data_IF_772054416063
#
_entry.id   IF_772054416063
#
_cell.length_a   1.000
_cell.length_b   1.000
_cell.length_c   1.000
_cell.angle_alpha   90.00
_cell.angle_beta   90.00
_cell.angle_gamma   90.00
#
_symmetry.space_group_name_H-M   'P 1'
#
loop_
_entity.id
_entity.type
_entity.pdbx_description
1 polymer ?
#
# COMPACT_ATOMS: atom_id res chain seq x y z
N UNK A 1 4.88 -24.45 38.48
CA UNK A 1 5.76 -23.37 38.62
C UNK A 1 5.19 -22.07 37.70
N UNK A 2 4.23 -21.28 38.17
CA UNK A 2 3.71 -20.39 37.02
C UNK A 2 4.42 -19.10 36.97
N UNK A 3 5.32 -19.12 35.51
CA UNK A 3 5.67 -18.00 35.30
C UNK A 3 4.57 -16.68 35.28
N UNK A 4 4.65 -15.43 35.85
CA UNK A 4 3.90 -14.38 36.12
C UNK A 4 4.08 -13.82 34.37
N UNK A 5 3.19 -14.07 33.30
CA UNK A 5 2.93 -13.85 31.65
C UNK A 5 2.82 -12.19 32.04
N UNK A 6 2.42 -11.65 32.95
CA UNK A 6 1.56 -10.38 32.68
C UNK A 6 2.45 -9.28 33.01
N UNK A 7 3.46 -9.10 33.40
CA UNK A 7 4.75 -8.51 33.72
C UNK A 7 5.34 -7.75 32.68
N UNK A 8 5.32 -8.81 31.52
CA UNK A 8 5.76 -8.59 30.27
C UNK A 8 5.47 -7.80 29.04
N UNK A 9 4.45 -8.31 28.91
CA UNK A 9 3.23 -7.04 28.04
C UNK A 9 3.42 -5.71 28.19
N UNK A 10 3.13 -5.42 29.71
CA UNK A 10 2.95 -3.79 29.98
C UNK A 10 4.02 -3.45 30.03
N UNK A 11 5.44 -3.98 30.23
CA UNK A 11 6.78 -3.32 29.88
C UNK A 11 6.90 -3.30 28.34
N UNK A 12 7.13 -4.53 27.47
CA UNK A 12 6.99 -4.24 26.31
C UNK A 12 6.56 -3.22 25.56
N UNK A 13 5.03 -2.62 25.88
CA UNK A 13 3.75 -1.77 25.47
C UNK A 13 4.26 -0.70 26.10
N UNK A 14 5.07 -0.25 27.14
CA UNK A 14 5.47 0.92 28.13
C UNK A 14 6.78 1.24 27.05
N UNK A 15 8.35 0.19 26.64
CA UNK A 15 9.03 0.03 25.53
C UNK A 15 8.76 0.61 24.38
N UNK A 16 7.62 -0.55 23.58
CA UNK A 16 7.48 -0.10 22.44
C UNK A 16 6.78 1.01 21.83
N UNK A 17 5.95 1.44 23.50
CA UNK A 17 5.08 2.75 22.67
C UNK A 17 6.31 4.37 23.39
N UNK A 18 7.58 3.78 23.57
CA UNK A 18 8.27 5.05 23.67
C UNK A 18 9.47 5.03 23.03
N UNK A 19 9.51 3.92 21.80
CA UNK A 19 10.80 4.37 21.06
C UNK A 19 10.30 3.91 19.34
N UNK A 20 8.65 4.22 19.02
CA UNK A 20 7.68 4.34 18.17
C UNK A 20 8.23 5.58 17.52
N UNK A 21 9.21 6.42 17.60
CA UNK A 21 9.42 7.45 16.67
C UNK A 21 11.08 7.88 16.36
N UNK A 22 11.70 7.01 15.84
CA UNK A 22 12.88 6.77 15.47
C UNK A 22 13.18 8.27 14.61
N UNK A 23 12.17 9.34 14.72
CA UNK A 23 12.56 10.20 13.92
C UNK A 23 12.03 11.67 14.98
N UNK A 24 13.65 12.36 15.48
CA UNK A 24 13.55 13.21 16.22
C UNK A 24 12.24 14.45 15.89
N UNK A 25 12.40 14.56 14.44
CA UNK A 25 11.31 15.51 14.25
C UNK A 25 10.05 14.91 14.23
N UNK A 26 9.68 14.14 14.32
CA UNK A 26 8.05 13.34 14.35
C UNK A 26 8.06 13.78 16.37
N UNK A 27 8.78 13.33 16.91
CA UNK A 27 8.87 13.50 18.57
C UNK A 27 9.25 14.94 18.56
N UNK A 28 9.28 15.68 17.73
CA UNK A 28 9.27 17.35 18.65
C UNK A 28 8.19 17.67 17.74
N UNK A 29 7.45 16.92 16.34
CA UNK A 29 6.40 17.46 16.12
C UNK A 29 5.13 16.98 16.94
N UNK A 30 5.12 15.83 17.88
CA UNK A 30 4.27 15.31 18.33
C UNK A 30 4.21 16.02 19.67
N UNK A 31 4.76 16.76 20.44
CA UNK A 31 5.23 17.74 21.52
C UNK A 31 4.67 18.85 21.73
N UNK A 32 5.13 19.51 20.32
CA UNK A 32 4.38 20.88 20.19
C UNK A 32 3.01 20.25 19.82
N UNK A 33 2.46 19.49 18.90
CA UNK A 33 0.93 19.40 18.56
C UNK A 33 -0.04 18.95 20.44
N UNK A 34 0.42 18.07 21.07
CA UNK A 34 -0.34 18.43 22.42
C UNK A 34 0.24 19.65 23.39
N UNK A 35 1.68 19.85 23.47
CA UNK A 35 1.65 20.91 24.18
C UNK A 35 0.41 22.31 23.68
N UNK A 36 0.65 22.62 22.19
CA UNK A 36 -0.34 23.59 21.70
C UNK A 36 -1.76 23.36 22.44
N UNK A 37 -2.12 22.00 21.86
CA UNK A 37 -3.56 21.64 22.49
C UNK A 37 -4.23 21.76 23.61
N UNK A 38 -3.00 21.31 24.44
CA UNK A 38 -3.43 21.87 25.99
C UNK A 38 -3.15 23.02 26.60
N UNK A 39 -2.40 23.56 26.15
CA UNK A 39 -2.45 25.08 26.40
C UNK A 39 -3.50 25.90 25.97
N UNK A 40 -4.43 25.07 24.67
CA UNK A 40 -5.80 26.45 23.98
C UNK A 40 -6.38 25.40 24.97
N UNK A 41 -6.77 24.66 25.33
CA UNK A 41 -8.26 24.05 26.26
C UNK A 41 -7.81 25.07 27.53
N UNK A 42 -6.57 25.61 28.04
CA UNK A 42 -6.17 25.92 29.54
C UNK A 42 -6.23 27.19 29.06
N UNK A 43 -5.97 28.10 28.34
CA UNK A 43 -6.28 29.41 28.20
C UNK A 43 -7.69 29.43 27.46
N UNK A 44 -8.74 29.05 26.66
CA UNK A 44 -9.89 28.58 26.64
C UNK A 44 -10.55 28.85 28.11
N UNK A 45 -10.28 27.86 28.75
CA UNK A 45 -10.74 28.02 30.43
C UNK A 45 -10.58 28.72 31.55
N UNK A 46 -9.62 29.47 31.29
CA UNK A 46 -8.99 30.77 31.79
C UNK A 46 -9.99 31.83 31.32
N UNK A 47 -9.78 32.09 30.12
CA UNK A 47 -10.78 33.03 29.34
C UNK A 47 -12.08 33.06 29.86
N UNK A 48 -12.83 31.81 29.88
CA UNK A 48 -14.12 31.46 30.27
C UNK A 48 -14.26 31.67 32.24
N UNK A 49 -13.13 31.24 33.07
CA UNK A 49 -13.36 31.72 34.07
C UNK A 49 -12.62 32.68 34.81
N UNK A 50 -13.49 33.69 34.03
CA UNK A 50 -13.30 35.31 34.50
C UNK A 50 -12.63 35.68 36.27
N UNK A 51 -12.87 34.69 37.00
CA UNK A 51 -12.67 35.13 38.61
C UNK A 51 -11.08 34.91 39.05
N UNK A 52 -10.22 34.70 37.80
CA UNK A 52 -8.74 34.14 38.45
C UNK A 52 -8.05 35.51 37.75
N UNK A 53 -7.21 36.24 38.31
CA UNK A 53 -6.86 37.23 37.15
C UNK A 53 -5.71 36.58 37.20
N UNK A 54 -4.93 35.84 36.30
CA UNK A 54 -3.47 35.59 36.14
C UNK A 54 -3.12 36.06 34.76
N UNK A 55 -1.88 36.76 35.22
CA UNK A 55 -1.49 37.35 34.09
C UNK A 55 -0.93 36.62 32.37
N UNK A 56 -1.25 36.97 31.33
CA UNK A 56 -1.26 35.89 29.97
C UNK A 56 0.46 36.09 29.94
N UNK A 57 1.42 36.63 30.21
CA UNK A 57 2.64 35.91 29.95
C UNK A 57 3.30 34.91 31.01
N UNK A 58 2.09 35.06 32.09
CA UNK A 58 2.51 33.56 33.21
C UNK A 58 1.97 32.10 32.52
N UNK A 59 0.99 32.27 31.91
CA UNK A 59 0.67 30.81 31.07
C UNK A 59 1.87 30.85 29.60
N UNK A 60 2.34 31.62 29.19
CA UNK A 60 3.31 31.54 28.12
C UNK A 60 4.78 31.16 28.41
N UNK A 61 5.53 31.34 29.50
CA UNK A 61 6.17 30.83 30.29
C UNK A 61 5.91 29.72 30.87
N UNK A 62 4.55 29.20 31.27
CA UNK A 62 4.52 27.75 32.02
C UNK A 62 4.15 27.07 30.82
N UNK A 63 3.77 27.38 29.27
CA UNK A 63 3.92 26.29 28.17
C UNK A 63 5.49 26.54 28.07
N UNK A 64 6.36 27.16 27.87
CA UNK A 64 7.48 27.14 27.49
C UNK A 64 8.45 26.10 28.65
N UNK A 65 8.25 25.80 29.49
CA UNK A 65 8.92 25.19 30.90
C UNK A 65 8.34 23.83 30.48
N UNK A 66 6.79 23.33 30.15
CA UNK A 66 5.97 22.24 30.23
C UNK A 66 6.98 21.68 28.81
N UNK A 67 7.06 22.56 27.89
CA UNK A 67 7.91 22.34 26.47
C UNK A 67 9.24 21.75 26.77
N UNK A 68 10.18 22.12 27.26
CA UNK A 68 11.31 22.00 27.48
C UNK A 68 11.30 20.70 29.00
N UNK A 69 11.16 20.76 29.52
CA UNK A 69 10.51 19.47 30.76
C UNK A 69 10.10 18.19 30.44
N UNK A 70 9.07 18.12 29.34
CA UNK A 70 8.50 16.91 28.80
C UNK A 70 9.56 16.55 26.85
N UNK A 71 10.47 17.35 26.82
CA UNK A 71 11.47 17.34 25.80
C UNK A 71 12.87 16.57 26.76
N UNK A 72 12.89 16.77 27.49
CA UNK A 72 13.99 16.98 28.31
C UNK A 72 13.72 15.28 28.66
N UNK A 73 12.46 15.40 29.22
CA UNK A 73 12.38 13.87 29.79
C UNK A 73 11.98 12.64 29.38
N UNK A 74 11.76 12.93 27.84
CA UNK A 74 11.86 12.48 26.99
C UNK A 74 12.82 11.70 26.07
N UNK A 75 14.41 12.49 26.63
CA UNK A 75 15.09 12.79 25.38
C UNK A 75 16.38 11.97 27.28
N UNK A 76 15.85 11.97 28.13
CA UNK A 76 16.51 11.68 29.46
C UNK A 76 15.94 9.95 29.89
N UNK A 77 14.71 9.86 29.10
CA UNK A 77 14.37 8.53 28.94
C UNK A 77 15.03 7.58 28.12
N UNK A 78 15.01 8.35 26.78
CA UNK A 78 15.54 7.56 25.84
C UNK A 78 16.76 7.17 26.10
N UNK A 79 18.08 7.96 26.46
CA UNK A 79 19.11 7.90 26.95
C UNK A 79 19.51 7.18 27.93
N UNK A 80 18.73 7.03 29.27
CA UNK A 80 18.57 6.01 29.80
C UNK A 80 18.58 5.07 29.53
N UNK A 81 17.08 4.51 28.71
CA UNK A 81 16.75 3.05 27.96
C UNK A 81 18.37 2.70 27.34
N UNK A 82 18.67 3.70 26.17
CA UNK A 82 20.00 3.62 25.28
C UNK A 82 21.29 3.12 26.07
N UNK A 83 21.55 3.98 27.05
CA UNK A 83 22.98 3.35 28.06
C UNK A 83 23.12 2.17 28.67
N UNK A 84 21.61 2.17 29.60
CA UNK A 84 21.64 0.75 30.22
C UNK A 84 21.34 -0.54 29.00
N UNK A 85 20.97 -0.05 27.73
CA UNK A 85 20.62 -1.40 27.09
C UNK A 85 21.86 -1.73 25.96
N UNK A 86 23.42 -1.85 26.57
CA UNK A 86 24.29 -2.32 25.61
C UNK A 86 24.30 -4.18 26.39
N UNK A 87 23.49 -4.05 27.28
CA UNK A 87 23.25 -5.80 27.99
C UNK A 87 22.22 -6.01 27.82
N UNK A 88 20.89 -5.28 27.23
CA UNK A 88 20.06 -6.67 26.62
C UNK A 88 18.97 -7.19 27.89
N UNK A 89 18.22 -5.75 28.00
CA UNK A 89 16.97 -5.94 28.66
C UNK A 89 16.26 -6.84 27.69
N UNK A 90 15.68 -7.88 28.01
CA UNK A 90 14.87 -8.94 27.29
C UNK A 90 15.47 -9.58 25.36
N UNK A 91 16.72 -9.51 25.50
CA UNK A 91 17.15 -10.27 24.09
C UNK A 91 16.45 -11.36 23.81
N UNK A 92 15.82 -12.00 22.86
CA UNK A 92 14.79 -12.75 22.15
C UNK A 92 15.92 -13.13 21.74
N UNK A 93 15.98 -15.15 22.41
CA UNK A 93 17.02 -15.37 21.19
C UNK A 93 16.74 -15.90 20.05
N UNK A 94 16.61 -15.97 18.83
CA UNK A 94 15.72 -16.37 17.87
C UNK A 94 16.78 -17.33 16.84
N UNK A 95 15.90 -18.88 16.68
CA UNK A 95 16.51 -19.54 15.99
C UNK A 95 15.63 -19.61 14.68
N UNK A 96 16.22 -19.53 13.59
CA UNK A 96 15.53 -19.72 12.28
C UNK A 96 15.70 -20.97 11.43
N UNK A 97 14.58 -21.27 11.04
CA UNK A 97 14.87 -22.82 10.45
C UNK A 97 13.86 -22.57 8.84
N UNK A 98 14.73 -23.04 7.89
CA UNK A 98 14.47 -22.78 6.51
C UNK A 98 15.59 -23.11 5.50
N UNK A 99 15.15 -22.92 4.46
CA UNK A 99 16.42 -23.04 3.21
C UNK A 99 17.67 -21.91 3.29
N UNK A 100 18.61 -21.70 2.90
CA UNK A 100 19.71 -21.00 2.58
C UNK A 100 18.60 -19.44 2.06
N UNK A 101 18.15 -19.66 1.32
CA UNK A 101 17.57 -18.50 0.24
C UNK A 101 16.82 -17.77 1.21
N UNK A 102 15.68 -18.39 2.10
CA UNK A 102 15.05 -17.92 2.88
C UNK A 102 15.41 -17.57 4.47
N UNK A 103 16.31 -18.27 4.78
CA UNK A 103 17.04 -18.16 5.92
C UNK A 103 17.69 -17.01 5.79
N UNK A 104 18.62 -16.53 4.88
CA UNK A 104 19.23 -15.73 4.82
C UNK A 104 18.71 -14.35 4.58
N UNK A 105 17.83 -14.58 3.86
CA UNK A 105 16.77 -13.52 3.61
C UNK A 105 16.19 -12.40 5.55
N UNK A 106 15.72 -13.59 5.83
CA UNK A 106 15.05 -13.49 7.30
C UNK A 106 16.07 -13.08 8.06
N UNK A 107 17.35 -13.47 7.89
CA UNK A 107 18.63 -12.84 9.22
C UNK A 107 18.57 -11.74 8.57
N UNK A 108 18.96 -11.49 7.05
CA UNK A 108 19.36 -9.98 6.68
C UNK A 108 18.27 -9.12 6.94
N UNK A 109 16.55 -9.48 7.16
CA UNK A 109 15.82 -8.32 7.45
C UNK A 109 16.40 -8.30 9.12
N UNK A 110 15.88 -9.18 9.89
CA UNK A 110 16.13 -9.05 10.84
C UNK A 110 17.34 -7.88 11.35
N UNK A 111 18.52 -8.84 11.07
CA UNK A 111 19.74 -7.47 11.27
C UNK A 111 20.05 -6.50 11.12
N UNK A 112 18.62 -5.88 9.87
CA UNK A 112 18.59 -4.80 9.54
C UNK A 112 17.84 -3.68 10.59
N UNK A 113 17.15 -4.78 11.10
CA UNK A 113 15.97 -4.03 11.90
C UNK A 113 16.81 -3.91 13.74
N UNK A 114 17.77 -3.21 13.69
CA UNK A 114 18.64 -3.04 15.33
C UNK A 114 17.54 -3.30 16.57
N UNK A 115 16.61 -2.43 16.42
CA UNK A 115 15.70 -1.99 17.14
C UNK A 115 15.04 -2.88 18.63
N UNK A 116 14.96 -4.21 18.53
CA UNK A 116 14.14 -5.00 19.01
C UNK A 116 14.69 -6.24 20.01
N UNK A 117 16.23 -5.86 20.17
CA UNK A 117 16.95 -7.09 21.01
C UNK A 117 16.89 -8.58 20.80
N UNK A 118 17.42 -8.68 19.47
CA UNK A 118 17.21 -10.29 18.71
C UNK A 118 18.73 -10.37 18.87
N UNK A 119 18.96 -11.93 19.40
CA UNK A 119 20.36 -12.35 19.25
C UNK A 119 19.69 -13.54 18.11
N UNK A 120 19.95 -13.85 16.90
CA UNK A 120 20.10 -14.28 16.20
C UNK A 120 21.22 -16.05 16.19
N UNK A 121 20.71 -17.25 17.09
CA UNK A 121 21.55 -18.22 17.97
C UNK A 121 22.06 -18.90 16.43
N UNK A 122 21.51 -19.28 15.46
CA UNK A 122 21.86 -19.90 13.97
C UNK A 122 20.78 -20.30 13.12
N UNK A 123 21.44 -20.54 11.88
CA UNK A 123 20.32 -21.14 11.00
C UNK A 123 20.53 -22.27 10.99
N UNK A 124 19.40 -23.34 10.90
CA UNK A 124 18.92 -24.76 10.86
C UNK A 124 18.71 -24.81 9.72
N UNK A 125 19.16 -25.52 8.47
CA UNK A 125 19.13 -25.67 7.42
C UNK A 125 17.67 -27.07 6.63
N UNK A 126 17.45 -27.23 6.01
CA UNK A 126 16.13 -28.06 5.39
C UNK A 126 16.59 -28.61 3.84
N UNK A 127 17.01 -30.06 4.98
CA UNK A 127 17.59 -30.65 3.53
C UNK A 127 18.82 -30.50 2.83
N UNK A 128 19.61 -29.54 2.89
CA UNK A 128 21.11 -29.40 2.41
C UNK A 128 22.07 -29.67 3.53
N UNK A 129 23.40 -30.41 3.31
CA UNK A 129 24.43 -30.28 3.64
C UNK A 129 24.91 -29.62 4.29
N UNK A 130 25.53 -28.64 5.40
CA UNK A 130 25.97 -27.93 5.58
C UNK A 130 27.27 -27.12 4.96
N UNK A 131 26.83 -26.16 3.85
CA UNK A 131 28.12 -25.46 3.45
C UNK A 131 28.81 -24.69 4.64
N UNK A 132 30.06 -24.94 4.84
CA UNK A 132 31.39 -24.37 5.40
C UNK A 132 31.31 -23.18 5.01
N UNK A 133 30.65 -22.21 4.18
CA UNK A 133 30.79 -20.82 3.67
C UNK A 133 29.86 -19.98 4.14
N UNK A 134 28.86 -20.07 4.71
CA UNK A 134 27.25 -19.96 5.08
C UNK A 134 27.31 -20.33 6.88
N UNK A 135 26.74 -19.39 7.24
CA UNK A 135 26.51 -19.38 9.04
C UNK A 135 25.24 -20.56 9.36
N UNK A 136 25.44 -21.54 8.11
CA UNK A 136 24.18 -22.65 8.38
C UNK A 136 24.88 -23.33 9.46
N UNK A 137 24.14 -23.83 10.85
CA UNK A 137 24.81 -24.15 11.75
C UNK A 137 24.57 -25.19 12.06
N UNK A 138 23.02 -25.63 11.52
CA UNK A 138 22.15 -27.19 11.76
C UNK A 138 21.69 -27.76 11.24
N UNK A 139 21.26 -28.85 10.70
CA UNK A 139 20.53 -29.31 10.42
C UNK A 139 18.85 -29.99 11.10
N UNK A 140 17.99 -29.75 10.50
CA UNK A 140 16.45 -29.77 11.09
C UNK A 140 16.36 -31.02 11.80
N UNK A 141 17.06 -32.25 11.82
CA UNK A 141 16.99 -33.52 12.98
C UNK A 141 17.67 -33.37 14.43
N UNK A 142 18.77 -31.72 14.37
CA UNK A 142 19.60 -31.46 15.48
C UNK A 142 18.75 -30.79 16.40
N UNK A 143 17.59 -30.20 15.63
CA UNK A 143 16.30 -29.60 16.18
C UNK A 143 16.01 -29.54 17.71
N UNK A 144 15.55 -30.59 17.92
CA UNK A 144 15.59 -30.95 19.46
C UNK A 144 16.96 -30.94 20.16
N UNK A 145 17.77 -31.40 20.42
CA UNK A 145 18.83 -31.16 20.56
C UNK A 145 19.68 -29.55 21.05
N UNK A 146 19.64 -28.57 20.25
CA UNK A 146 19.66 -27.73 20.26
C UNK A 146 18.96 -26.62 20.83
N UNK A 147 17.26 -27.22 21.00
CA UNK A 147 16.73 -26.63 22.04
C UNK A 147 16.36 -27.22 23.43
N UNK A 148 17.11 -27.77 23.58
CA UNK A 148 17.75 -28.25 25.19
C UNK A 148 19.32 -27.44 25.55
N UNK A 149 20.15 -27.84 24.56
CA UNK A 149 21.26 -27.39 24.88
C UNK A 149 21.49 -25.62 24.86
N UNK A 150 20.81 -25.13 23.97
CA UNK A 150 20.80 -23.38 23.93
C UNK A 150 18.93 -22.49 24.85
N UNK A 151 19.46 -22.02 25.45
CA UNK A 151 18.25 -21.38 25.93
C UNK A 151 17.79 -20.41 24.06
N UNK A 152 16.53 -20.66 23.73
CA UNK A 152 16.19 -20.22 22.47
C UNK A 152 14.15 -19.63 23.18
N UNK A 153 14.64 -18.37 23.00
CA UNK A 153 13.24 -18.26 23.11
C UNK A 153 12.15 -17.58 22.18
N UNK A 154 12.13 -18.07 20.60
CA UNK A 154 11.60 -17.66 19.73
C UNK A 154 12.23 -18.83 18.30
N UNK A 155 11.42 -19.57 17.68
CA UNK A 155 12.13 -19.85 16.94
C UNK A 155 10.87 -19.51 15.38
N UNK A 156 11.62 -19.73 14.23
CA UNK A 156 11.12 -18.54 13.01
C UNK A 156 11.06 -19.85 11.72
N UNK A 157 10.31 -20.21 11.27
CA UNK A 157 10.32 -20.96 10.27
C UNK A 157 9.90 -19.99 8.81
N UNK A 158 11.12 -20.67 8.00
CA UNK A 158 10.90 -19.65 6.62
C UNK A 158 11.09 -20.62 5.66
N UNK A 159 10.19 -21.51 5.30
CA UNK A 159 10.16 -22.72 4.53
C UNK A 159 9.68 -22.41 3.26
N UNK A 160 10.55 -23.12 1.99
CA UNK A 160 9.51 -22.98 0.91
C UNK A 160 8.24 -23.50 0.48
N UNK A 161 7.44 -22.95 -0.03
CA UNK A 161 5.90 -23.88 -0.15
C UNK A 161 6.18 -25.26 -0.49
N UNK A 162 7.50 -25.95 -1.18
CA UNK A 162 7.06 -27.29 -1.17
C UNK A 162 7.16 -28.25 -0.75
N UNK A 163 6.08 -29.58 -0.16
CA UNK A 163 5.92 -30.35 0.04
C UNK A 163 6.36 -31.09 0.48
N UNK A 164 8.12 -31.11 0.59
CA UNK A 164 9.74 -31.77 0.98
C UNK A 164 9.12 -32.11 2.43
N UNK A 165 9.19 -31.38 3.08
CA UNK A 165 9.20 -31.49 4.60
C UNK A 165 7.53 -31.81 5.21
N UNK A 166 7.13 -32.42 6.00
CA UNK A 166 6.39 -32.45 7.23
C UNK A 166 6.79 -31.37 8.68
N UNK A 167 5.82 -29.99 8.26
CA UNK A 167 6.42 -29.57 9.83
C UNK A 167 5.86 -29.77 10.92
N UNK A 168 4.57 -31.01 10.68
CA UNK A 168 3.70 -31.01 11.76
C UNK A 168 4.82 -31.58 13.10
N UNK A 169 5.08 -32.52 12.92
CA UNK A 169 6.47 -33.45 14.01
C UNK A 169 7.18 -32.16 14.75
N UNK A 170 7.73 -30.65 13.90
CA UNK A 170 8.74 -30.17 14.32
C UNK A 170 7.42 -28.79 15.46
N UNK A 171 6.97 -28.27 14.42
CA UNK A 171 5.97 -27.33 15.39
C UNK A 171 5.54 -27.89 16.73
N UNK A 172 4.52 -29.56 16.63
CA UNK A 172 4.39 -29.82 17.80
C UNK A 172 5.11 -30.22 18.93
N UNK A 173 6.37 -30.48 18.78
CA UNK A 173 7.64 -30.01 19.25
C UNK A 173 7.81 -28.87 19.96
N UNK A 174 7.99 -28.25 19.27
CA UNK A 174 7.83 -26.67 19.63
C UNK A 174 6.96 -26.17 20.54
N UNK A 175 5.83 -26.58 20.18
CA UNK A 175 4.00 -26.64 21.00
C UNK A 175 4.50 -27.67 22.59
N UNK A 176 4.62 -28.58 22.67
CA UNK A 176 5.23 -28.99 23.48
C UNK A 176 5.99 -28.36 25.08
N UNK A 177 7.43 -27.88 24.32
CA UNK A 177 8.08 -27.31 25.09
C UNK A 177 7.42 -25.75 25.87
N UNK A 178 6.40 -25.37 25.15
CA UNK A 178 6.26 -24.02 25.18
C UNK A 178 7.00 -22.67 24.81
N UNK A 179 7.51 -23.25 23.51
CA UNK A 179 8.28 -22.40 22.59
C UNK A 179 7.34 -21.44 21.56
N UNK A 180 7.23 -20.16 21.69
CA UNK A 180 6.72 -19.47 20.05
C UNK A 180 7.24 -19.87 19.35
N UNK A 181 6.48 -19.87 18.12
CA UNK A 181 6.84 -19.95 16.50
C UNK A 181 5.89 -19.29 15.89
N UNK A 182 6.90 -18.38 15.02
CA UNK A 182 6.75 -17.82 13.80
C UNK A 182 6.71 -18.45 12.65
N UNK A 183 5.51 -18.37 11.70
CA UNK A 183 5.93 -18.84 10.19
C UNK A 183 6.05 -17.80 9.03
N UNK A 184 6.90 -17.88 8.31
CA UNK A 184 7.19 -16.99 7.10
C UNK A 184 6.24 -17.88 5.93
N UNK A 185 5.29 -17.14 5.41
CA UNK A 185 4.40 -17.56 4.30
C UNK A 185 5.50 -17.90 3.11
N UNK A 186 5.27 -19.20 2.26
CA UNK A 186 6.70 -19.55 1.41
C UNK A 186 5.66 -18.34 0.28
N UNK A 187 4.99 -17.51 -0.09
CA UNK A 187 4.02 -16.81 -1.01
C UNK A 187 4.60 -15.03 -0.68
N UNK A 188 5.59 -15.12 0.38
CA UNK A 188 5.79 -13.62 0.78
C UNK A 188 7.05 -13.51 0.23
N UNK A 189 7.13 -11.93 -0.66
CA UNK A 189 8.45 -11.58 -0.95
C UNK A 189 8.79 -10.30 -0.21
N UNK A 190 9.62 -9.80 -0.78
CA UNK A 190 10.02 -8.21 0.01
C UNK A 190 9.51 -7.30 -1.08
N UNK A 191 9.20 -7.74 -2.19
CA UNK A 191 8.39 -6.65 -3.14
C UNK A 191 6.67 -6.80 -3.33
N UNK A 192 6.11 -8.04 -2.44
CA UNK A 192 4.68 -8.11 -2.40
C UNK A 192 3.70 -7.57 -1.19
N UNK A 193 2.53 -7.35 -1.81
CA UNK A 193 1.30 -6.68 -1.25
C UNK A 193 1.76 -6.85 0.55
N UNK A 194 1.01 -6.49 1.18
CA UNK A 194 0.57 -6.44 2.51
C UNK A 194 -0.15 -7.06 3.37
N UNK A 195 0.88 -8.27 3.26
CA UNK A 195 -0.05 -9.50 3.74
C UNK A 195 -0.98 -9.73 5.67
N UNK A 196 -1.96 -9.62 5.26
CA UNK A 196 -2.63 -9.73 6.89
C UNK A 196 -2.83 -11.03 6.98
N UNK A 197 -3.10 -11.39 8.27
CA UNK A 197 -3.30 -12.40 8.91
C UNK A 197 -4.98 -11.93 9.28
N UNK A 198 -5.82 -12.64 8.96
CA UNK A 198 -7.21 -12.20 9.07
C UNK A 198 -8.41 -13.80 9.38
N UNK A 199 -8.83 -13.29 10.58
CA UNK A 199 -9.18 -14.56 11.46
C UNK A 199 -10.91 -14.68 10.92
N UNK A 200 -11.52 -15.47 10.13
CA UNK A 200 -12.74 -15.64 9.51
C UNK A 200 -13.42 -16.74 10.56
N UNK A 201 -14.51 -16.75 10.76
CA UNK A 201 -15.30 -17.90 11.93
C UNK A 201 -14.36 -18.97 12.65
N UNK A 202 -12.94 -18.35 13.15
CA UNK A 202 -12.10 -18.75 13.88
C UNK A 202 -11.36 -19.46 13.10
N UNK A 203 -11.26 -19.22 11.45
CA UNK A 203 -10.30 -19.99 10.67
C UNK A 203 -8.97 -18.71 10.67
N UNK A 204 -7.94 -18.98 10.62
CA UNK A 204 -6.69 -17.64 9.83
C UNK A 204 -6.59 -17.83 8.56
N UNK A 205 -7.00 -16.74 8.03
CA UNK A 205 -6.83 -16.67 6.29
C UNK A 205 -5.61 -15.66 5.90
N UNK A 206 -4.87 -16.11 5.30
CA UNK A 206 -3.65 -15.24 4.79
C UNK A 206 -4.56 -14.25 3.77
N UNK A 207 -4.71 -13.06 4.30
CA UNK A 207 -5.62 -11.88 3.13
C UNK A 207 -4.35 -11.21 2.62
N UNK A 208 -4.30 -10.99 1.27
CA UNK A 208 -3.38 -10.54 0.25
C UNK A 208 -3.95 -9.17 0.04
N UNK A 209 -3.93 -8.20 0.74
CA UNK A 209 -4.72 -6.81 0.53
C UNK A 209 -3.80 -6.26 -0.44
N UNK A 210 -4.38 -5.46 -1.51
CA UNK A 210 -3.96 -4.24 -2.32
C UNK A 210 -4.19 -3.01 -1.80
N UNK A 211 -3.59 -2.30 -1.36
CA UNK A 211 -3.47 -0.82 -0.55
C UNK A 211 -5.09 -0.60 -1.17
N UNK A 212 -5.74 -0.37 0.28
CA UNK A 212 -7.29 -0.19 0.75
C UNK A 212 -7.21 0.90 1.08
N UNK A 213 -7.32 2.19 0.12
CA UNK A 213 -7.53 3.45 0.02
C UNK A 213 -8.56 3.48 1.86
N UNK A 214 -8.09 3.99 2.85
CA UNK A 214 -8.39 4.38 3.89
C UNK A 214 -10.32 5.03 3.57
N UNK A 215 -11.48 4.09 4.07
CA UNK A 215 -12.73 4.57 4.03
C UNK A 215 -13.45 6.17 4.34
N UNK A 216 -12.21 6.90 5.18
CA UNK A 216 -12.23 8.42 4.52
C UNK A 216 -11.99 8.79 3.06
N UNK A 217 -11.22 8.58 2.44
CA UNK A 217 -10.08 8.76 1.36
C UNK A 217 -11.19 8.06 0.27
N UNK A 218 -11.57 7.24 0.32
CA UNK A 218 -12.82 6.60 -0.25
C UNK A 218 -13.83 7.34 -0.66
N UNK A 219 -14.43 7.62 0.54
CA UNK A 219 -15.69 9.08 0.30
C UNK A 219 -15.15 10.11 0.26
N UNK A 220 -14.36 11.07 0.60
CA UNK A 220 -13.89 11.57 -0.17
C UNK A 220 -13.44 12.03 -1.85
N UNK A 221 -12.57 10.95 -2.43
CA UNK A 221 -12.46 10.45 -3.75
C UNK A 221 -13.96 10.53 -4.41
N UNK A 222 -15.04 10.04 -3.75
CA UNK A 222 -16.49 9.95 -4.41
C UNK A 222 -17.18 11.13 -4.27
N UNK A 223 -17.06 12.26 -3.27
CA UNK A 223 -17.03 13.41 -2.97
C UNK A 223 -16.91 14.21 -4.21
N UNK A 224 -15.73 14.02 -4.75
CA UNK A 224 -14.62 14.95 -6.07
C UNK A 224 -15.09 14.28 -6.80
N UNK A 225 -15.92 12.91 -7.24
CA UNK A 225 -16.03 12.57 -8.55
C UNK A 225 -17.36 13.07 -8.96
N UNK A 226 -18.43 13.12 -7.90
CA UNK A 226 -19.64 13.71 -7.99
C UNK A 226 -19.49 14.97 -8.09
N UNK A 227 -18.86 15.80 -7.14
CA UNK A 227 -18.75 17.35 -7.52
C UNK A 227 -18.05 17.98 -8.90
N UNK A 228 -17.16 17.07 -9.33
CA UNK A 228 -16.45 17.39 -10.58
C UNK A 228 -17.27 17.02 -12.17
N UNK A 229 -18.31 15.87 -11.43
CA UNK A 229 -19.35 14.96 -12.45
C UNK A 229 -20.42 16.14 -12.77
N UNK A 230 -20.84 17.21 -11.54
CA UNK A 230 -22.09 17.52 -11.84
C UNK A 230 -21.54 19.12 -12.67
N UNK A 231 -20.04 19.73 -12.48
CA UNK A 231 -19.20 20.86 -13.27
C UNK A 231 -19.45 20.43 -14.29
N UNK A 232 -19.47 18.60 -14.64
CA UNK A 232 -18.89 18.38 -15.92
C UNK A 232 -20.11 18.47 -16.65
N UNK A 233 -21.24 17.95 -16.29
CA UNK A 233 -22.99 18.11 -16.61
C UNK A 233 -23.13 19.37 -17.33
N UNK A 234 -22.69 20.42 -16.07
CA UNK A 234 -23.39 22.02 -16.66
C UNK A 234 -22.59 22.54 -18.05
N UNK A 235 -21.22 22.21 -18.10
CA UNK A 235 -20.42 22.69 -19.16
C UNK A 235 -20.64 21.39 -20.16
N UNK A 236 -21.03 20.16 -20.64
CA UNK A 236 -20.94 19.66 -21.17
C UNK A 236 -22.61 20.19 -21.73
N UNK A 237 -23.68 20.56 -21.02
CA UNK A 237 -24.64 20.54 -21.24
C UNK A 237 -24.70 22.23 -22.45
N UNK A 238 -23.94 22.87 -21.91
CA UNK A 238 -23.87 24.20 -22.07
C UNK A 238 -22.60 24.33 -23.88
N UNK A 239 -21.90 23.30 -24.26
CA UNK A 239 -21.38 22.94 -25.03
C UNK A 239 -21.62 22.20 -26.30
N UNK A 240 -22.57 21.17 -25.51
CA UNK A 240 -23.09 20.24 -26.45
C UNK A 240 -23.85 20.60 -27.89
N UNK A 241 -24.99 21.80 -28.02
CA UNK A 241 -24.91 22.24 -29.08
C UNK A 241 -24.41 22.56 -30.24
N UNK A 242 -23.23 23.79 -29.58
CA UNK A 242 -22.26 23.77 -30.60
C UNK A 242 -21.11 22.55 -31.24
N UNK A 243 -21.28 21.62 -30.63
CA UNK A 243 -20.06 20.32 -30.86
C UNK A 243 -21.10 19.58 -31.41
N UNK A 244 -22.26 19.02 -31.35
CA UNK A 244 -23.49 18.38 -32.32
C UNK A 244 -23.55 18.89 -33.37
N UNK A 245 -23.87 20.38 -33.95
CA UNK A 245 -23.91 20.91 -35.22
C UNK A 245 -22.46 20.78 -36.24
N UNK A 246 -21.77 20.92 -34.95
CA UNK A 246 -19.86 20.61 -35.71
C UNK A 246 -19.93 19.51 -36.39
N UNK A 247 -20.02 18.31 -35.74
CA UNK A 247 -20.37 17.01 -35.93
C UNK A 247 -21.22 16.49 -36.87
N UNK A 248 -22.67 16.91 -37.14
CA UNK A 248 -23.42 16.81 -38.43
C UNK A 248 -23.47 17.05 -38.97
N UNK A 249 -22.38 18.33 -39.35
CA UNK A 249 -21.74 19.10 -40.74
C UNK A 249 -20.85 18.47 -41.42
N UNK A 250 -20.15 17.76 -40.49
CA UNK A 250 -18.98 17.14 -40.63
C UNK A 250 -19.37 15.69 -41.53
N UNK A 251 -20.13 14.37 -40.88
CA UNK A 251 -20.12 13.42 -41.26
C UNK A 251 -21.79 12.95 -40.63
N UNK A 252 -22.42 12.26 -41.61
CA UNK A 252 -24.10 11.24 -41.38
C UNK A 252 -24.24 10.86 -40.13
N UNK A 253 -25.12 10.92 -39.27
CA UNK A 253 -25.10 9.92 -38.22
C UNK A 253 -24.98 10.43 -36.71
N UNK A 254 -25.08 9.29 -35.84
CA UNK A 254 -25.05 9.97 -34.63
C UNK A 254 -23.92 10.88 -33.79
N UNK A 255 -24.09 11.43 -32.78
CA UNK A 255 -23.16 12.36 -32.58
C UNK A 255 -22.70 12.00 -31.11
N UNK A 256 -22.98 10.98 -30.60
CA UNK A 256 -22.47 10.29 -29.67
C UNK A 256 -22.15 8.86 -29.72
N UNK A 257 -21.10 8.57 -29.28
CA UNK A 257 -20.60 6.67 -29.65
C UNK A 257 -20.03 6.51 -28.29
N UNK A 258 -20.75 5.08 -28.13
CA UNK A 258 -20.18 4.26 -27.21
C UNK A 258 -19.54 3.45 -27.39
N UNK A 259 -18.46 2.84 -26.21
CA UNK A 259 -17.25 2.27 -26.26
C UNK A 259 -17.25 0.89 -25.32
N UNK A 260 -16.62 -0.09 -25.08
CA UNK A 260 -17.36 -0.64 -23.92
C UNK A 260 -15.39 -1.17 -23.34
N UNK A 261 -15.54 -0.70 -22.00
CA UNK A 261 -14.11 -0.33 -21.05
C UNK A 261 -14.31 -1.39 -20.38
N UNK A 262 -12.93 -1.75 -19.35
CA UNK A 262 -12.77 -2.54 -18.44
C UNK A 262 -12.78 -1.21 -17.02
N UNK A 263 -13.89 -1.51 -15.73
CA UNK A 263 -13.69 -0.89 -15.24
C UNK A 263 -13.22 -1.59 -13.74
N UNK A 264 -13.43 -1.23 -12.76
CA UNK A 264 -12.88 -1.14 -11.46
C UNK A 264 -13.27 -2.93 -11.13
N UNK A 265 -12.63 -3.83 -10.49
CA UNK A 265 -12.46 -4.98 -10.30
C UNK A 265 -13.00 -6.28 -12.02
N UNK A 266 -12.63 -5.43 -12.76
CA UNK A 266 -12.66 -5.95 -14.14
C UNK A 266 -14.09 -5.77 -14.50
N UNK A 267 -15.25 -5.16 -14.28
CA UNK A 267 -16.81 -4.94 -14.67
C UNK A 267 -16.47 -4.21 -15.79
N UNK A 268 -17.45 -4.42 -17.04
CA UNK A 268 -17.49 -3.94 -17.88
C UNK A 268 -18.03 -2.75 -17.87
N UNK A 269 -18.27 -1.18 -18.17
CA UNK A 269 -18.83 -0.42 -18.63
C UNK A 269 -18.95 0.21 -19.92
N UNK A 270 -20.28 1.07 -20.39
CA UNK A 270 -20.41 1.49 -21.67
C UNK A 270 -19.73 3.17 -21.62
N UNK A 271 -18.67 3.71 -22.52
CA UNK A 271 -18.05 4.68 -22.07
C UNK A 271 -18.72 5.65 -23.55
N UNK A 272 -19.23 6.52 -22.92
CA UNK A 272 -19.83 7.44 -24.15
C UNK A 272 -18.87 9.13 -23.94
N UNK A 273 -18.73 9.03 -25.76
CA UNK A 273 -17.84 10.23 -25.88
C UNK A 273 -18.48 10.75 -27.32
N UNK A 274 -18.02 12.00 -27.51
CA UNK A 274 -18.13 12.40 -28.87
C UNK A 274 -17.57 11.90 -29.89
N UNK A 275 -18.46 11.45 -30.87
CA UNK A 275 -18.10 10.79 -32.61
C UNK A 275 -16.78 11.53 -33.30
N UNK A 276 -15.40 11.39 -33.50
CA UNK A 276 -14.46 11.79 -33.81
C UNK A 276 -14.02 11.18 -35.00
N UNK A 277 -15.21 9.73 -35.50
CA UNK A 277 -14.58 9.57 -36.86
C UNK A 277 -15.97 9.08 -37.21
N UNK A 278 -15.96 8.12 -38.68
CA UNK A 278 -17.00 8.17 -39.25
C UNK A 278 -17.76 7.12 -38.55
N UNK A 279 -19.10 6.94 -38.84
CA UNK A 279 -20.05 6.42 -38.63
C UNK A 279 -19.66 4.59 -38.64
N UNK A 280 -18.80 3.95 -39.18
CA UNK A 280 -18.55 2.43 -40.21
C UNK A 280 -17.24 2.14 -39.21
N UNK A 281 -16.31 3.17 -38.48
CA UNK A 281 -15.05 2.99 -37.77
C UNK A 281 -14.79 2.00 -37.84
N UNK A 282 -15.66 1.28 -36.78
CA UNK A 282 -15.43 -0.04 -36.07
C UNK A 282 -15.84 -1.25 -37.25
N UNK A 283 -16.40 -1.22 -38.13
CA UNK A 283 -16.35 -2.40 -39.30
C UNK A 283 -15.39 -2.06 -40.15
N UNK A 284 -15.03 -0.96 -40.25
CA UNK A 284 -13.24 -0.62 -41.00
C UNK A 284 -12.42 -1.37 -40.25
N UNK A 285 -11.93 -1.33 -39.26
CA UNK A 285 -11.24 -1.35 -37.86
C UNK A 285 -11.12 -3.12 -38.26
N UNK A 286 -12.43 -3.78 -38.16
CA UNK A 286 -11.97 -5.17 -38.23
C UNK A 286 -11.61 -5.76 -39.41
N UNK A 287 -11.65 -4.85 -40.55
CA UNK A 287 -11.29 -5.30 -41.83
C UNK A 287 -9.13 -5.01 -41.95
N UNK A 288 -9.40 -3.63 -41.52
CA UNK A 288 -7.73 -3.42 -41.15
C UNK A 288 -7.01 -3.68 -40.26
N UNK A 289 -8.03 -4.89 -39.46
CA UNK A 289 -6.94 -5.34 -38.49
C UNK A 289 -5.83 -5.93 -39.69
N UNK A 290 -5.72 -7.02 -40.74
CA UNK A 290 -5.38 -7.26 -41.16
C UNK A 290 -4.31 -6.43 -41.88
N UNK A 291 -4.14 -5.38 -41.25
CA UNK A 291 -2.88 -4.41 -41.52
C UNK A 291 -2.34 -3.77 -40.22
N UNK A 292 -2.59 -4.38 -39.18
CA UNK A 292 -1.69 -4.30 -38.23
C UNK A 292 -0.38 -4.36 -37.87
N UNK A 293 0.18 -3.17 -37.60
CA UNK A 293 1.37 -3.54 -37.07
C UNK A 293 2.01 -3.59 -35.80
N UNK A 294 1.15 -4.12 -35.20
CA UNK A 294 1.40 -4.27 -33.39
C UNK A 294 0.73 -5.55 -32.90
N UNK A 295 1.76 -6.17 -32.11
CA UNK A 295 1.07 -7.52 -31.32
C UNK A 295 0.54 -7.30 -30.11
N UNK A 296 -0.46 -7.54 -29.55
CA UNK A 296 -1.52 -7.07 -28.25
C UNK A 296 -2.44 -6.23 -28.50
N UNK A 297 -2.86 -5.69 -27.64
CA UNK A 297 -4.15 -4.88 -26.91
C UNK A 297 -3.98 -3.50 -28.21
N UNK A 298 -3.10 -2.98 -28.28
CA UNK A 298 -2.86 -1.62 -29.71
C UNK A 298 -3.05 -2.38 -31.13
N UNK A 299 -3.88 -0.99 -31.41
CA UNK A 299 -3.98 -1.33 -33.01
C UNK A 299 -3.40 0.19 -33.63
N UNK A 300 -2.32 0.00 -34.56
CA UNK A 300 -1.66 0.90 -34.88
C UNK A 300 -1.31 0.46 -36.33
N UNK A 301 -1.03 1.55 -37.59
CA UNK A 301 -1.56 1.69 -38.59
C UNK A 301 -0.08 2.19 -39.50
N UNK A 302 0.55 2.22 -40.01
CA UNK A 302 1.66 3.37 -41.02
C UNK A 302 0.85 4.10 -42.16
N UNK A 303 1.30 5.49 -42.03
CA UNK A 303 0.24 5.95 -43.69
C UNK A 303 1.63 6.36 -44.21
N UNK A 304 2.41 5.99 -44.24
CA UNK A 304 3.84 6.24 -45.53
C UNK A 304 3.25 5.16 -46.71
N UNK A 305 2.73 4.40 -46.81
CA UNK A 305 2.28 3.47 -47.94
C UNK A 305 0.80 4.21 -48.19
N UNK A 306 0.94 4.80 -49.72
CA UNK A 306 -0.57 4.98 -50.41
C UNK A 306 -1.43 3.53 -50.70
N UNK A 307 -2.82 4.03 -49.88
CA UNK A 307 -3.57 2.53 -49.68
C UNK A 307 -4.69 2.87 -50.88
N UNK A 308 -5.04 1.73 -52.06
CA UNK A 308 -5.43 2.05 -53.15
C UNK A 308 -7.36 2.23 -52.13
N UNK A 309 -7.81 3.32 -52.75
CA UNK A 309 -9.22 3.23 -52.46
C UNK A 309 -10.20 2.74 -52.33
N UNK A 310 -11.38 2.09 -51.28
CA UNK A 310 -11.65 0.93 -51.12
C UNK A 310 -13.09 1.27 -51.98
N UNK A 311 -13.37 0.05 -52.94
CA UNK A 311 -14.29 0.39 -53.80
C UNK A 311 -15.94 1.13 -53.69
N UNK A 312 -16.30 1.04 -52.15
CA UNK A 312 -17.54 1.21 -51.61
C UNK A 312 -17.44 2.92 -51.34
N UNK A 313 -16.50 3.70 -51.36
CA UNK A 313 -16.75 4.94 -50.62
C UNK A 313 -17.13 5.95 -51.71
N UNK A 314 -18.10 6.78 -51.41
CA UNK A 314 -18.46 7.43 -52.27
C UNK A 314 -17.56 8.53 -51.89
N UNK A 315 -16.75 9.46 -52.49
CA UNK A 315 -16.00 10.38 -52.17
C UNK A 315 -15.89 11.29 -51.13
N UNK A 316 -15.48 10.63 -50.08
CA UNK A 316 -15.21 11.57 -48.83
C UNK A 316 -13.91 12.50 -48.94
N UNK A 317 -14.28 12.54 -50.38
CA UNK A 317 -12.24 13.92 -50.77
C UNK A 317 -12.70 15.48 -49.42
N UNK A 318 -14.06 15.25 -48.82
CA UNK A 318 -14.09 16.20 -47.89
C UNK A 318 -13.80 15.83 -46.34
N UNK A 319 -13.17 14.29 -46.00
CA UNK A 319 -13.08 14.34 -44.88
C UNK A 319 -11.37 14.37 -44.66
N UNK A 320 -11.00 15.11 -45.19
CA UNK A 320 -9.56 15.58 -44.33
C UNK A 320 -10.22 16.69 -43.57
N UNK A 321 -10.99 17.32 -43.57
CA UNK A 321 -11.57 17.72 -42.00
C UNK A 321 -12.63 17.82 -41.40
N UNK A 322 -12.35 16.38 -40.91
CA UNK A 322 -13.26 15.85 -39.92
C UNK A 322 -12.49 16.26 -38.57
N UNK A 323 -12.58 17.41 -37.67
CA UNK A 323 -12.46 17.41 -36.56
C UNK A 323 -11.15 17.09 -36.09
N UNK A 324 -10.19 17.09 -37.10
CA UNK A 324 -8.78 16.97 -36.12
C UNK A 324 -8.61 17.85 -35.37
N UNK A 325 -9.48 18.61 -34.70
CA UNK A 325 -8.95 19.68 -33.48
C UNK A 325 -8.47 18.15 -32.50
N UNK A 326 -7.27 18.64 -31.97
CA UNK A 326 -7.00 17.97 -30.86
C UNK A 326 -7.25 18.43 -29.55
N UNK A 327 -8.13 19.55 -29.88
CA UNK A 327 -8.58 20.08 -28.80
C UNK A 327 -10.12 19.71 -28.31
N UNK A 328 -10.84 19.42 -29.98
CA UNK A 328 -12.27 18.71 -29.67
C UNK A 328 -11.95 16.76 -29.10
N UNK A 329 -10.70 16.33 -29.64
CA UNK A 329 -10.64 14.96 -29.04
C UNK A 329 -10.15 14.99 -27.92
N UNK A 330 -9.02 16.09 -27.20
CA UNK A 330 -9.17 15.93 -25.76
C UNK A 330 -10.46 16.24 -25.06
N UNK A 331 -11.04 17.63 -25.62
CA UNK A 331 -12.12 17.39 -24.77
C UNK A 331 -12.91 16.32 -24.80
N UNK A 332 -13.25 15.46 -25.72
CA UNK A 332 -14.05 14.39 -26.00
C UNK A 332 -13.83 12.79 -24.76
N UNK A 333 -12.59 13.50 -24.81
CA UNK A 333 -11.41 12.22 -24.00
C UNK A 333 -11.83 12.52 -22.23
N UNK A 334 -11.53 13.83 -22.10
CA UNK A 334 -11.30 14.26 -21.10
C UNK A 334 -13.05 14.30 -20.16
N UNK A 335 -14.12 14.88 -21.20
CA UNK A 335 -15.29 14.42 -20.57
C UNK A 335 -15.99 13.02 -20.76
N UNK A 336 -15.14 12.10 -21.72
CA UNK A 336 -15.56 10.72 -21.30
C UNK A 336 -14.53 10.01 -20.02
N UNK A 337 -13.58 10.48 -19.90
CA UNK A 337 -13.15 10.33 -18.81
C UNK A 337 -13.25 10.77 -17.19
N UNK A 338 -14.10 12.34 -17.11
CA UNK A 338 -14.53 12.45 -16.14
C UNK A 338 -16.50 12.11 -16.17
N UNK A 339 -17.03 11.77 -17.11
CA UNK A 339 -18.75 11.70 -17.03
C UNK A 339 -18.99 9.85 -16.90
N UNK A 340 -17.69 9.26 -17.47
CA UNK A 340 -17.74 7.87 -16.68
C UNK A 340 -17.90 7.78 -15.27
N UNK A 341 -18.72 7.85 -14.42
CA UNK A 341 -18.36 7.65 -13.06
C UNK A 341 -18.27 5.76 -12.58
N UNK A 342 -17.15 5.44 -13.02
CA UNK A 342 -16.69 3.88 -13.23
C UNK A 342 -15.77 4.24 -12.73
N UNK A 343 -14.93 4.32 -11.17
CA UNK A 343 -14.46 4.38 -10.29
C UNK A 343 -12.92 4.37 -10.90
N UNK A 344 -12.50 5.58 -11.59
CA UNK A 344 -11.42 5.63 -12.28
C UNK A 344 -10.16 5.98 -10.93
N UNK A 345 -10.24 4.71 -10.34
CA UNK A 345 -9.01 4.20 -9.41
C UNK A 345 -8.04 3.78 -9.59
N UNK A 346 -7.79 3.83 -10.94
CA UNK A 346 -6.60 2.97 -11.53
C UNK A 346 -6.12 4.05 -12.40
N UNK A 347 -4.83 5.78 -11.87
CA UNK A 347 -3.86 5.80 -12.21
C UNK A 347 -2.72 6.28 -10.95
#
# INVERSE_FOLDING_TARGET
MTKPSNRNEVSVLIFAGLKLLTNYMTLLWNITKSVALDFTFLAAGLYFYSGLQFSRDFVGYFALITFFLLLTARISGQLYLDYFSPKGFNVQRILIVGDQERGELVKRVLETQISWGHEIVGLVSIGAEPDNTSDIVYTIDELPTILRQQSIDEVVFAIPGDRTLELKPHLNYCRKIGLPVRILPAMWHQYSCQLSMEVCQGIPFLTMQTDNFNAAGLLYKRLLDIAGGLVGCLLFLLMYPFIAVAIKLGSKGPVLFRQKRMGQHGRVFELIKFRTMCADAEAKKVELLKHNQMNGAIFKLNISGAFPPSPDSPACGRCRGAIRSPILKKLSNWIANTWTVGDSSTI
#
